data_IF_121304534932
#
_entry.id   IF_121304534932
#
_cell.length_a   1.000
_cell.length_b   1.000
_cell.length_c   1.000
_cell.angle_alpha   90.00
_cell.angle_beta   90.00
_cell.angle_gamma   90.00
#
_symmetry.space_group_name_H-M   'P 1'
#
loop_
_entity.id
_entity.type
_entity.pdbx_description
1 polymer ?
#
# COMPACT_ATOMS: atom_id res chain seq x y z
N UNK A 1 -7.24 -16.95 -35.36
CA UNK A 1 -6.26 -15.64 -34.78
C UNK A 1 -5.85 -15.26 -33.60
N UNK A 2 -4.92 -16.17 -33.29
CA UNK A 2 -4.19 -15.84 -31.46
C UNK A 2 -4.22 -14.79 -31.39
N UNK A 3 -4.50 -13.67 -30.90
CA UNK A 3 -4.20 -13.11 -30.23
C UNK A 3 -2.87 -13.35 -29.20
N UNK A 4 -1.51 -12.82 -29.97
CA UNK A 4 0.01 -12.94 -28.82
C UNK A 4 -0.96 -11.87 -27.56
N UNK A 5 -1.54 -12.75 -26.35
CA UNK A 5 -1.91 -12.27 -25.08
C UNK A 5 -0.20 -11.90 -24.77
N UNK A 6 0.14 -10.98 -24.15
CA UNK A 6 1.01 -10.85 -23.35
C UNK A 6 1.30 -12.01 -22.26
N UNK A 7 2.58 -12.41 -22.01
CA UNK A 7 2.60 -13.10 -20.81
C UNK A 7 2.39 -12.64 -19.43
N UNK A 8 0.79 -13.42 -18.70
CA UNK A 8 0.64 -12.52 -17.53
C UNK A 8 1.49 -13.24 -16.29
N UNK A 9 2.34 -12.42 -15.86
CA UNK A 9 2.95 -12.31 -14.28
C UNK A 9 2.12 -12.57 -13.45
N UNK A 10 2.39 -13.86 -12.51
CA UNK A 10 1.62 -14.40 -11.45
C UNK A 10 2.60 -13.97 -10.34
N UNK A 11 2.23 -13.42 -9.62
CA UNK A 11 2.77 -13.25 -8.12
C UNK A 11 1.72 -13.58 -6.98
N UNK A 12 2.94 -14.18 -5.81
CA UNK A 12 2.50 -14.45 -4.47
C UNK A 12 3.04 -13.68 -3.08
N UNK A 13 2.40 -13.08 -2.20
CA UNK A 13 2.95 -12.67 -0.86
C UNK A 13 2.86 -14.05 0.04
N UNK A 14 4.40 -13.86 0.87
CA UNK A 14 3.98 -14.77 1.89
C UNK A 14 4.89 -13.68 3.04
N UNK A 15 5.23 -14.35 4.43
CA UNK A 15 5.22 -13.98 5.33
C UNK A 15 6.82 -13.60 5.25
N UNK A 16 7.22 -12.53 5.95
CA UNK A 16 9.10 -12.10 6.05
C UNK A 16 10.50 -13.13 6.28
N UNK A 17 9.20 -14.39 6.67
CA UNK A 17 10.36 -15.89 6.82
C UNK A 17 9.90 -16.28 5.45
N UNK A 18 9.48 -16.08 4.82
CA UNK A 18 8.96 -16.99 3.33
C UNK A 18 7.70 -17.82 3.37
N UNK A 19 7.42 -18.31 4.63
CA UNK A 19 6.32 -18.64 4.86
C UNK A 19 4.90 -18.23 4.15
N UNK A 20 4.59 -19.39 3.52
CA UNK A 20 3.23 -19.14 3.07
C UNK A 20 1.75 -18.42 4.13
N UNK A 21 0.76 -17.65 4.22
CA UNK A 21 -0.31 -17.67 4.85
C UNK A 21 -1.34 -18.18 4.46
N UNK A 22 -1.95 -19.00 5.33
CA UNK A 22 -3.41 -19.70 5.16
C UNK A 22 -4.42 -18.62 4.39
N UNK A 23 -5.10 -19.98 3.80
CA UNK A 23 -6.02 -19.64 2.74
C UNK A 23 -7.47 -19.02 3.63
N UNK A 24 -7.96 -19.39 4.82
CA UNK A 24 -8.79 -18.14 5.49
C UNK A 24 -7.71 -17.20 6.55
N UNK A 25 -8.51 -16.55 7.22
CA UNK A 25 -8.02 -15.92 8.10
C UNK A 25 -9.01 -15.96 9.37
N UNK A 26 -9.62 -16.63 9.29
CA UNK A 26 -11.08 -16.66 10.08
C UNK A 26 -10.95 -17.87 11.26
N UNK A 27 -10.30 -19.13 10.34
CA UNK A 27 -10.14 -20.23 11.57
C UNK A 27 -8.78 -20.31 12.20
N UNK A 28 -9.04 -20.14 13.70
CA UNK A 28 -7.97 -21.01 14.26
C UNK A 28 -8.43 -22.67 14.63
N UNK A 29 -7.66 -23.75 13.77
CA UNK A 29 -8.01 -24.62 13.58
C UNK A 29 -7.04 -24.97 15.35
N UNK A 30 -7.49 -25.92 16.14
CA UNK A 30 -6.79 -26.74 16.61
C UNK A 30 -5.64 -27.47 16.36
N UNK A 31 -5.79 -28.06 15.07
CA UNK A 31 -4.17 -28.49 14.35
C UNK A 31 -3.48 -27.77 13.80
N UNK A 32 -2.01 -28.39 13.42
CA UNK A 32 -1.48 -27.36 13.14
C UNK A 32 -1.59 -27.38 11.83
N UNK A 33 -1.51 -25.95 11.09
CA UNK A 33 -1.59 -25.87 9.67
C UNK A 33 -0.63 -25.90 9.10
N UNK A 34 -0.44 -26.88 8.23
CA UNK A 34 0.59 -27.08 7.29
C UNK A 34 1.74 -26.18 6.80
N UNK A 35 2.66 -25.70 6.76
CA UNK A 35 3.25 -24.69 6.09
C UNK A 35 3.86 -24.58 5.13
N UNK A 36 3.79 -23.99 3.90
CA UNK A 36 5.48 -23.79 2.86
C UNK A 36 6.13 -22.51 3.30
N UNK A 37 7.31 -23.30 3.03
CA UNK A 37 8.40 -21.81 2.82
C UNK A 37 9.02 -21.69 1.19
N UNK A 38 8.45 -20.37 0.54
CA UNK A 38 8.79 -20.54 -0.87
C UNK A 38 10.51 -19.97 -0.48
N UNK A 39 10.61 -19.70 0.03
CA UNK A 39 12.35 -19.67 -0.09
C UNK A 39 13.61 -20.98 -0.43
N UNK A 40 12.36 -22.08 0.43
CA UNK A 40 13.28 -23.20 0.38
C UNK A 40 12.79 -23.53 -1.27
N UNK A 41 12.24 -23.08 -1.94
CA UNK A 41 11.45 -23.73 -3.23
C UNK A 41 11.91 -23.21 -4.70
N UNK A 42 12.65 -21.53 -4.56
CA UNK A 42 13.33 -21.18 -5.76
C UNK A 42 13.67 -22.44 -6.90
N UNK A 43 13.05 -21.90 -7.87
CA UNK A 43 12.81 -22.85 -9.21
C UNK A 43 12.28 -24.43 -9.18
N UNK A 44 11.62 -24.42 -8.44
CA UNK A 44 11.07 -25.68 -7.88
C UNK A 44 9.25 -25.75 -7.95
N UNK A 45 8.54 -26.74 -8.34
CA UNK A 45 7.17 -27.06 -8.28
C UNK A 45 6.83 -27.59 -6.95
N UNK A 46 5.82 -26.80 -6.41
CA UNK A 46 5.37 -27.14 -5.32
C UNK A 46 3.84 -27.73 -5.50
N UNK A 47 3.60 -28.55 -4.35
CA UNK A 47 2.21 -29.12 -4.45
C UNK A 47 1.50 -28.42 -3.23
N UNK A 48 0.13 -28.35 -2.64
CA UNK A 48 -0.08 -27.59 -2.05
C UNK A 48 -0.32 -28.90 -0.65
N UNK A 49 0.43 -28.78 0.58
CA UNK A 49 0.06 -29.78 1.18
C UNK A 49 -1.51 -30.60 2.11
N UNK A 50 -2.67 -29.85 1.49
CA UNK A 50 -3.52 -30.34 1.85
C UNK A 50 -4.58 -29.48 0.80
N UNK A 51 -4.51 -30.11 -0.61
CA UNK A 51 -5.91 -29.54 -1.13
C UNK A 51 -7.18 -29.59 -1.13
N UNK A 52 -7.79 -28.59 -1.25
CA UNK A 52 -9.25 -28.54 -0.73
C UNK A 52 -10.02 -29.32 -1.32
N UNK A 53 -11.51 -29.88 -0.82
CA UNK A 53 -12.15 -30.37 -2.16
C UNK A 53 -13.78 -30.12 -1.67
N UNK A 54 -14.21 -28.79 -2.25
CA UNK A 54 -13.86 -28.89 -3.78
C UNK A 54 -12.31 -27.78 -3.70
N UNK A 55 -11.68 -27.66 -5.09
CA UNK A 55 -10.49 -27.03 -5.31
C UNK A 55 -10.42 -26.05 -4.64
N UNK A 56 -11.25 -25.09 -4.36
CA UNK A 56 -11.45 -24.17 -3.63
C UNK A 56 -12.19 -23.89 -2.39
N UNK A 57 -12.38 -24.92 -1.42
CA UNK A 57 -12.67 -25.01 -0.53
C UNK A 57 -12.19 -24.00 0.77
N UNK A 58 -12.72 -23.10 1.48
CA UNK A 58 -12.50 -21.86 2.22
C UNK A 58 -11.71 -22.36 3.83
N UNK A 59 -11.59 -23.56 3.59
CA UNK A 59 -10.66 -24.48 4.96
C UNK A 59 -9.35 -23.88 5.52
N UNK A 60 -8.84 -23.80 6.40
CA UNK A 60 -7.74 -23.19 7.24
C UNK A 60 -6.57 -22.79 5.43
N UNK A 61 -6.00 -23.81 5.13
CA UNK A 61 -4.88 -23.82 4.31
C UNK A 61 -5.14 -25.18 3.09
N UNK A 62 -5.79 -24.78 1.29
CA UNK A 62 -6.74 -25.55 0.89
C UNK A 62 -5.95 -25.11 -0.66
N UNK A 63 -5.41 -24.17 -0.71
CA UNK A 63 -5.24 -23.43 -2.27
C UNK A 63 -3.95 -22.33 -2.20
N UNK A 64 -2.99 -22.33 -3.03
CA UNK A 64 -2.51 -20.85 -3.28
C UNK A 64 -2.58 -20.33 -3.68
N UNK A 65 -3.30 -19.38 -3.76
CA UNK A 65 -3.83 -17.79 -3.76
C UNK A 65 -2.30 -16.69 -4.61
N UNK A 66 -2.48 -16.49 -5.94
CA UNK A 66 -1.71 -15.86 -6.46
C UNK A 66 -2.48 -14.62 -7.07
N UNK A 67 -2.15 -13.47 -7.26
CA UNK A 67 -2.29 -12.60 -8.62
C UNK A 67 -1.73 -11.99 -9.08
N UNK A 68 -2.40 -11.60 -10.59
CA UNK A 68 -1.55 -10.89 -11.63
C UNK A 68 -1.91 -9.13 -11.56
N UNK A 69 -2.48 -8.68 -10.53
CA UNK A 69 -2.49 -7.45 -9.94
C UNK A 69 -1.81 -7.18 -8.71
N UNK A 70 -0.37 -6.92 -9.01
CA UNK A 70 0.67 -6.86 -7.40
C UNK A 70 0.16 -5.96 -6.67
N UNK A 71 -0.41 -4.98 -6.98
CA UNK A 71 -1.14 -3.93 -5.99
C UNK A 71 -1.60 -4.41 -4.97
N UNK A 72 -2.04 -5.83 -5.34
CA UNK A 72 -3.52 -6.53 -3.96
C UNK A 72 -2.39 -7.47 -3.32
N UNK A 73 -1.30 -7.64 -3.65
CA UNK A 73 -0.59 -8.89 -3.17
C UNK A 73 -0.69 -9.11 -1.58
N UNK A 74 -0.56 -7.51 -1.14
CA UNK A 74 -0.84 -7.58 0.32
C UNK A 74 -2.13 -7.32 1.02
N UNK A 75 -3.25 -8.50 0.76
CA UNK A 75 -4.32 -8.54 0.73
C UNK A 75 -4.52 -9.00 2.16
N UNK A 76 -3.68 -10.12 2.18
CA UNK A 76 -3.68 -11.52 3.24
C UNK A 76 -2.42 -11.34 3.86
N UNK A 77 -1.18 -10.65 3.95
CA UNK A 77 -0.66 -10.81 4.38
C UNK A 77 -0.16 -8.97 4.69
N UNK A 78 0.30 -8.83 5.95
CA UNK A 78 1.03 -7.72 6.90
C UNK A 78 2.49 -7.37 5.90
N UNK A 79 2.59 -5.68 6.17
CA UNK A 79 3.74 -5.36 5.50
C UNK A 79 4.97 -5.66 6.94
N UNK A 80 6.14 -5.76 7.19
CA UNK A 80 7.02 -6.46 5.87
C UNK A 80 6.56 -8.17 4.79
N UNK A 81 6.80 -8.15 3.97
CA UNK A 81 6.45 -9.40 3.18
C UNK A 81 7.35 -9.61 2.24
N UNK A 82 7.74 -11.06 1.95
CA UNK A 82 8.49 -11.74 0.85
C UNK A 82 7.48 -11.14 -0.55
N UNK A 83 7.54 -11.26 -1.53
CA UNK A 83 7.28 -10.92 -2.70
C UNK A 83 7.61 -12.85 -3.90
N UNK A 84 7.52 -12.62 -4.07
CA UNK A 84 7.35 -14.33 -5.39
C UNK A 84 6.86 -14.42 -6.41
N UNK A 85 7.74 -14.32 -7.53
CA UNK A 85 7.05 -14.55 -9.20
C UNK A 85 6.58 -16.31 -8.83
N UNK A 86 5.66 -16.73 -9.66
CA UNK A 86 5.03 -17.42 -9.63
C UNK A 86 4.41 -17.98 -10.87
N UNK A 87 4.62 -19.54 -10.82
CA UNK A 87 3.65 -20.08 -12.41
C UNK A 87 2.49 -21.05 -11.73
N UNK A 88 0.89 -20.82 -11.59
CA UNK A 88 0.24 -21.38 -11.29
C UNK A 88 0.36 -22.44 -12.56
N UNK A 89 0.25 -23.79 -12.18
CA UNK A 89 0.72 -25.07 -12.53
C UNK A 89 -1.40 -25.59 -12.59
N UNK A 90 -1.54 -27.08 -13.39
CA UNK A 90 -2.42 -27.87 -13.28
C UNK A 90 -3.87 -27.15 -13.82
N UNK A 91 -4.90 -27.72 -12.59
CA UNK A 91 -6.30 -26.82 -12.89
C UNK A 91 -5.80 -25.69 -11.74
N UNK A 92 -6.56 -24.52 -11.98
CA UNK A 92 -6.45 -23.04 -12.29
C UNK A 92 -8.05 -22.87 -12.26
N UNK A 93 -8.39 -21.98 -11.36
CA UNK A 93 -9.74 -21.20 -11.12
C UNK A 93 -9.53 -20.22 -10.68
N UNK A 94 -10.96 -19.15 -10.86
CA UNK A 94 -10.68 -17.52 -10.01
C UNK A 94 -12.04 -17.88 -9.12
N UNK A 95 -11.66 -16.83 -8.19
CA UNK A 95 -13.06 -16.82 -6.85
C UNK A 95 -13.56 -15.34 -7.20
N UNK A 96 -15.12 -15.08 -7.31
CA UNK A 96 -16.29 -14.56 -7.06
C UNK A 96 -15.67 -12.94 -8.03
N UNK A 97 -15.91 -13.78 -9.42
CA UNK A 97 -15.40 -12.39 -10.53
C UNK A 97 -14.54 -11.57 -10.43
N UNK A 98 -13.25 -12.03 -9.47
CA UNK A 98 -12.01 -10.99 -9.54
C UNK A 98 -11.31 -11.92 -9.98
N UNK A 99 -10.33 -11.43 -11.39
CA UNK A 99 -9.82 -12.21 -12.84
C UNK A 99 -8.62 -11.92 -12.17
N UNK A 100 -7.96 -11.43 -11.43
CA UNK A 100 -6.86 -11.21 -11.12
C UNK A 100 -6.65 -12.09 -9.86
N UNK A 101 -7.64 -12.50 -9.22
CA UNK A 101 -6.80 -13.57 -8.38
C UNK A 101 -7.33 -15.22 -8.91
N UNK A 102 -5.81 -15.71 -9.20
CA UNK A 102 -5.51 -17.10 -9.73
C UNK A 102 -5.88 -18.06 -8.63
N UNK A 103 -6.53 -19.01 -8.31
CA UNK A 103 -6.19 -20.15 -7.28
C UNK A 103 -5.40 -21.49 -7.81
N UNK A 104 -4.98 -22.13 -7.68
CA UNK A 104 -4.22 -23.42 -7.70
C UNK A 104 -3.46 -24.38 -6.82
N UNK A 105 -3.49 -25.54 -6.64
CA UNK A 105 -2.76 -26.62 -6.27
C UNK A 105 -1.56 -26.76 -6.48
N UNK A 106 -1.03 -26.65 -7.41
CA UNK A 106 0.30 -26.36 -7.57
C UNK A 106 1.07 -25.35 -8.84
N UNK A 107 1.89 -25.04 -8.16
CA UNK A 107 2.82 -23.36 -8.62
C UNK A 107 4.10 -23.87 -8.67
N UNK A 108 4.82 -23.40 -9.70
CA UNK A 108 6.62 -23.83 -9.70
C UNK A 108 7.13 -21.68 -8.51
N UNK A 109 7.39 -21.89 -8.03
CA UNK A 109 8.13 -21.20 -7.74
C UNK A 109 9.39 -20.47 -8.49
N UNK A 110 9.46 -19.15 -8.88
CA UNK A 110 10.29 -19.13 -10.43
C UNK A 110 11.30 -18.11 -9.66
N UNK A 111 10.85 -16.68 -8.83
CA UNK A 111 11.88 -16.56 -8.13
C UNK A 111 11.70 -15.08 -7.44
N UNK A 112 12.61 -14.56 -6.15
CA UNK A 112 11.68 -13.92 -5.04
C UNK A 112 12.43 -12.43 -6.39
N UNK A 113 10.84 -11.62 -5.99
CA UNK A 113 10.55 -10.30 -7.12
C UNK A 113 10.91 -9.16 -5.91
N UNK A 114 11.19 -7.78 -6.34
CA UNK A 114 11.50 -7.03 -5.92
C UNK A 114 10.22 -6.35 -4.72
N UNK A 115 10.38 -6.10 -3.32
CA UNK A 115 9.56 -5.88 -3.05
C UNK A 115 8.30 -4.59 -2.97
N UNK A 116 9.27 -3.53 -3.55
CA UNK A 116 8.14 -2.79 -4.34
C UNK A 116 7.16 -3.30 -4.94
N UNK A 117 7.30 -4.69 -5.90
CA UNK A 117 6.06 -4.61 -6.93
C UNK A 117 4.80 -4.35 -6.03
N UNK A 118 4.63 -4.95 -4.54
CA UNK A 118 3.68 -4.85 -3.80
C UNK A 118 2.83 -3.68 -3.67
N UNK A 119 3.48 -2.52 -4.25
CA UNK A 119 2.56 -1.17 -4.48
C UNK A 119 2.43 -1.09 -5.83
N UNK A 120 2.11 -1.78 -6.78
CA UNK A 120 1.77 -1.54 -7.96
C UNK A 120 3.11 -1.15 -9.01
N UNK A 121 2.34 -0.32 -9.85
CA UNK A 121 3.30 0.64 -10.78
C UNK A 121 4.24 1.71 -10.29
N UNK A 122 3.68 1.81 -9.31
CA UNK A 122 3.98 3.46 -8.70
C UNK A 122 5.36 2.65 -7.54
N UNK A 123 4.99 1.62 -7.69
CA UNK A 123 5.79 1.25 -6.22
C UNK A 123 7.03 1.55 -5.31
N UNK A 124 8.36 2.01 -6.48
CA UNK A 124 9.50 2.53 -6.07
C UNK A 124 9.27 3.98 -5.52
N UNK A 125 8.68 4.39 -6.12
CA UNK A 125 8.13 6.06 -5.79
C UNK A 125 7.59 5.80 -4.68
N UNK A 126 6.00 4.84 -4.27
CA UNK A 126 6.09 4.88 -2.85
C UNK A 126 7.03 4.61 -1.69
N UNK A 127 7.70 3.61 -2.08
CA UNK A 127 8.93 3.31 -1.20
C UNK A 127 9.77 4.11 -0.57
N UNK A 128 10.29 4.86 -1.62
CA UNK A 128 11.04 5.95 -1.76
C UNK A 128 10.38 7.05 -0.74
N UNK A 129 9.33 7.56 -0.99
CA UNK A 129 8.46 8.19 -0.06
C UNK A 129 8.44 8.01 1.37
N UNK A 130 7.95 6.63 1.73
CA UNK A 130 8.05 5.79 2.63
C UNK A 130 9.42 5.87 3.25
N UNK A 131 10.77 5.69 2.69
CA UNK A 131 12.06 6.24 3.03
C UNK A 131 12.33 7.11 3.56
N UNK A 132 11.68 8.30 2.82
CA UNK A 132 12.11 9.60 3.36
C UNK A 132 11.09 10.22 4.51
N UNK A 133 9.92 9.53 4.82
CA UNK A 133 8.93 10.16 5.75
C UNK A 133 9.38 10.26 7.28
N UNK A 134 10.27 9.87 7.43
CA UNK A 134 10.97 10.27 9.06
C UNK A 134 11.68 11.44 8.89
N UNK A 135 12.32 11.98 8.04
CA UNK A 135 12.66 12.93 7.68
C UNK A 135 12.07 14.58 7.59
N UNK A 136 11.05 13.99 6.78
CA UNK A 136 10.26 14.85 6.59
C UNK A 136 9.27 15.01 7.42
N UNK A 137 8.90 14.18 8.29
CA UNK A 137 8.14 14.46 9.88
C UNK A 137 9.26 15.29 10.80
N UNK A 138 10.63 15.18 10.50
CA UNK A 138 11.34 15.74 11.96
C UNK A 138 11.20 17.68 10.49
N UNK A 139 11.10 17.44 9.65
CA UNK A 139 10.85 19.10 9.01
C UNK A 139 9.68 19.48 9.48
N UNK A 140 8.32 18.93 9.32
CA UNK A 140 6.65 19.17 9.88
C UNK A 140 7.40 19.44 11.14
N UNK A 141 7.74 19.00 12.18
CA UNK A 141 7.63 18.76 13.90
C UNK A 141 8.49 20.20 13.92
N UNK A 142 9.40 20.80 13.26
CA UNK A 142 10.06 21.86 13.61
C UNK A 142 9.27 22.98 12.76
N UNK A 143 8.92 22.92 12.07
CA UNK A 143 8.01 24.14 11.18
C UNK A 143 6.66 24.01 12.49
N UNK A 144 6.45 23.03 12.94
CA UNK A 144 5.27 23.16 14.09
C UNK A 144 5.41 24.42 15.35
N UNK A 145 6.81 24.04 15.56
CA UNK A 145 7.35 24.12 17.30
C UNK A 145 7.90 25.54 16.56
N UNK A 146 8.27 26.19 14.80
CA UNK A 146 8.40 27.51 15.34
C UNK A 146 7.25 28.47 15.31
N UNK A 147 6.32 28.37 14.59
CA UNK A 147 5.22 28.47 14.44
C UNK A 147 3.77 28.07 14.75
N UNK A 148 3.49 27.38 16.29
CA UNK A 148 2.76 26.65 16.61
C UNK A 148 1.17 26.61 15.85
N UNK A 149 0.69 27.85 15.84
CA UNK A 149 -0.52 28.85 15.43
C UNK A 149 -0.53 28.72 14.33
N UNK A 150 0.31 29.63 13.83
CA UNK A 150 0.44 29.35 12.21
C UNK A 150 0.39 28.06 11.37
N UNK A 151 0.98 27.13 11.90
CA UNK A 151 1.09 25.69 11.23
C UNK A 151 -0.22 25.44 11.85
N UNK A 152 -0.61 25.48 13.24
CA UNK A 152 -2.32 24.70 13.09
C UNK A 152 -3.12 25.05 11.95
N UNK A 153 -3.25 26.85 12.11
CA UNK A 153 -4.52 27.10 11.15
C UNK A 153 -4.38 26.65 9.54
N UNK A 154 -3.14 26.78 9.20
CA UNK A 154 -2.76 26.62 8.09
C UNK A 154 -3.41 24.28 7.65
N UNK A 155 -2.53 23.94 8.87
CA UNK A 155 -2.77 22.17 8.83
C UNK A 155 -4.80 22.08 9.00
N UNK A 156 -5.52 22.98 10.00
CA UNK A 156 -6.56 23.30 10.16
C UNK A 156 -7.51 23.43 8.56
N UNK A 157 -7.13 24.32 7.56
CA UNK A 157 -7.53 24.52 6.61
C UNK A 157 -7.34 23.76 5.50
N UNK A 158 -6.05 23.04 5.75
CA UNK A 158 -5.38 21.90 4.64
C UNK A 158 -6.83 20.38 4.92
N UNK A 159 -6.63 20.46 6.50
CA UNK A 159 -7.30 19.29 6.37
C UNK A 159 -8.81 19.48 6.32
N UNK A 160 -9.35 20.53 6.45
CA UNK A 160 -10.94 20.61 5.99
C UNK A 160 -11.14 20.26 4.22
N UNK A 161 -10.27 20.72 3.64
CA UNK A 161 -10.07 20.64 2.29
C UNK A 161 -9.43 18.83 2.04
N UNK A 162 -8.74 18.26 2.61
CA UNK A 162 -8.91 16.91 2.56
C UNK A 162 -10.39 16.28 2.98
N UNK A 163 -11.13 16.57 3.87
CA UNK A 163 -12.63 15.71 4.12
C UNK A 163 -13.44 16.13 3.55
N UNK A 164 -13.57 17.57 2.57
CA UNK A 164 -14.19 18.17 1.84
C UNK A 164 -14.50 17.37 0.71
N UNK A 165 -13.03 16.77 -0.28
CA UNK A 165 -13.03 16.83 -1.01
C UNK A 165 -12.86 15.28 -1.05
N UNK A 166 -12.93 14.35 0.11
CA UNK A 166 -12.83 13.11 0.85
C UNK A 166 -11.94 12.63 -0.16
N UNK A 167 -10.96 13.13 -0.07
CA UNK A 167 -9.37 12.99 -1.28
C UNK A 167 -8.55 11.31 -0.63
N UNK A 168 -8.67 10.82 0.41
CA UNK A 168 -8.15 9.90 1.03
C UNK A 168 -9.33 8.82 1.09
N UNK A 169 -10.06 8.94 1.89
CA UNK A 169 -11.30 8.12 2.33
C UNK A 169 -12.20 7.94 1.31
N UNK A 170 -13.03 8.73 0.21
CA UNK A 170 -13.62 8.72 -0.72
C UNK A 170 -12.54 8.37 -2.65
N UNK A 171 -12.31 9.30 -2.91
CA UNK A 171 -11.63 9.27 -4.13
C UNK A 171 -10.12 8.28 -4.29
N UNK A 172 -8.97 8.47 -3.27
CA UNK A 172 -8.13 7.46 -3.42
C UNK A 172 -9.26 6.21 -3.22
N UNK A 173 -9.79 5.46 -1.98
CA UNK A 173 -9.84 4.84 -1.51
C UNK A 173 -10.41 4.09 -2.73
N UNK A 174 -11.70 4.45 -3.46
CA UNK A 174 -12.53 3.93 -4.69
C UNK A 174 -11.28 3.98 -5.63
N UNK A 175 -10.58 4.78 -6.23
CA UNK A 175 -9.26 4.40 -7.21
C UNK A 175 -8.76 3.45 -7.37
N UNK A 176 -8.58 3.09 -5.66
CA UNK A 176 -7.25 1.78 -5.59
C UNK A 176 -8.09 0.62 -5.84
N UNK A 177 -9.52 0.86 -5.82
CA UNK A 177 -10.16 -0.23 -5.47
C UNK A 177 -10.18 -0.71 -7.24
N UNK A 178 -10.80 0.38 -8.04
CA UNK A 178 -11.44 -0.28 -9.69
C UNK A 178 -9.82 -0.43 -10.31
N UNK A 179 -8.21 0.40 -9.58
CA UNK A 179 -6.87 0.14 -10.01
C UNK A 179 -6.49 -1.07 -9.20
N UNK A 180 -7.09 -1.99 -9.01
CA UNK A 180 -6.44 -3.01 -8.36
C UNK A 180 -5.40 -2.65 -7.57
N UNK A 181 -5.61 -1.53 -6.55
CA UNK A 181 -4.27 -1.26 -5.37
C UNK A 181 -4.75 -1.31 -4.16
N UNK A 182 -6.20 -1.85 -3.54
CA UNK A 182 -6.42 -1.45 -2.25
C UNK A 182 -5.89 -2.29 -1.38
N UNK A 183 -4.92 -3.38 -1.20
CA UNK A 183 -4.18 -3.49 -1.04
C UNK A 183 -3.15 -2.70 -0.56
N UNK A 184 -2.73 -2.49 -1.49
CA UNK A 184 -1.20 -1.43 -1.63
C UNK A 184 -1.83 -0.24 -0.92
N UNK A 185 -2.89 0.25 -1.16
CA UNK A 185 -3.10 1.51 -0.54
C UNK A 185 -3.33 1.80 0.91
N UNK A 186 -4.33 0.25 1.87
CA UNK A 186 -3.69 0.07 3.03
C UNK A 186 -2.66 0.21 3.68
N UNK A 187 -2.18 -0.78 3.05
CA UNK A 187 -0.21 -0.94 3.45
C UNK A 187 0.37 0.07 3.26
N UNK A 188 0.41 1.34 2.17
CA UNK A 188 1.07 2.29 2.28
C UNK A 188 0.46 3.61 3.19
N UNK A 189 -0.71 3.14 3.35
CA UNK A 189 -1.25 4.30 4.34
C UNK A 189 -0.81 4.05 6.07
N UNK A 190 -1.27 2.66 6.18
CA UNK A 190 -0.53 2.20 7.56
C UNK A 190 0.79 2.37 7.88
N UNK A 191 1.84 1.81 7.15
CA UNK A 191 3.20 2.39 7.12
C UNK A 191 3.95 3.93 7.25
N UNK A 192 3.31 4.74 6.43
CA UNK A 192 3.16 5.72 6.35
C UNK A 192 2.60 6.53 7.77
N UNK A 193 1.58 6.23 8.42
CA UNK A 193 0.85 6.54 9.51
C UNK A 193 2.10 6.21 10.88
N UNK A 194 3.02 4.95 11.06
CA UNK A 194 3.72 4.47 11.64
C UNK A 194 4.87 5.32 11.83
N UNK A 195 5.78 5.42 10.43
CA UNK A 195 6.43 6.22 10.63
C UNK A 195 6.20 7.64 10.87
N UNK A 196 4.77 8.02 10.46
CA UNK A 196 4.86 9.20 11.04
C UNK A 196 4.73 9.32 12.69
N UNK A 197 4.41 8.34 13.39
CA UNK A 197 4.20 8.08 14.63
C UNK A 197 5.61 7.83 15.34
N UNK A 198 6.28 7.42 15.11
CA UNK A 198 7.78 6.67 15.54
C UNK A 198 8.68 8.51 15.36
N UNK A 199 8.75 9.17 14.33
CA UNK A 199 9.31 10.04 14.03
C UNK A 199 8.79 11.25 15.16
N UNK A 200 7.73 11.84 14.77
CA UNK A 200 7.01 13.02 15.57
C UNK A 200 7.07 12.59 17.49
N UNK A 201 6.88 11.07 17.69
CA UNK A 201 7.10 10.83 19.10
C UNK A 201 8.73 11.33 19.63
N UNK A 202 9.57 10.64 18.79
CA UNK A 202 10.83 10.82 19.10
C UNK A 202 11.41 12.57 18.82
N UNK A 203 10.26 13.31 17.83
CA UNK A 203 10.99 14.79 17.93
C UNK A 203 9.62 15.15 19.34
N UNK A 204 9.08 14.41 20.40
CA UNK A 204 8.21 14.81 21.10
C UNK A 204 6.87 15.76 21.01
N UNK A 205 6.54 15.62 19.76
CA UNK A 205 5.63 16.46 19.11
C UNK A 205 3.90 16.54 20.01
N UNK A 206 3.58 17.14 19.97
CA UNK A 206 1.81 17.67 20.56
C UNK A 206 0.99 16.33 20.02
N UNK A 207 -0.21 15.95 20.98
CA UNK A 207 -0.41 15.08 20.08
C UNK A 207 -1.76 15.17 19.08
N UNK A 208 -2.10 16.56 19.48
CA UNK A 208 -2.81 17.46 17.82
C UNK A 208 -2.05 17.37 16.90
N UNK A 209 -0.77 17.98 17.26
CA UNK A 209 0.36 18.40 15.81
C UNK A 209 0.66 17.08 15.26
N UNK A 210 0.83 15.79 16.24
CA UNK A 210 0.96 14.62 15.46
C UNK A 210 -0.43 14.10 14.57
N UNK A 211 -1.36 14.29 14.98
CA UNK A 211 -3.09 13.79 13.81
C UNK A 211 -2.42 14.34 12.41
N UNK A 212 -2.24 15.73 12.84
CA UNK A 212 -2.31 16.11 11.39
C UNK A 212 -0.84 15.99 10.84
N UNK A 213 0.36 15.82 11.17
CA UNK A 213 1.42 14.97 10.33
C UNK A 213 1.33 13.67 9.94
N UNK A 214 0.43 12.54 10.71
CA UNK A 214 0.04 11.21 10.04
C UNK A 214 -0.89 11.47 9.11
N UNK A 215 -1.75 12.45 9.15
CA UNK A 215 -2.51 12.88 7.86
C UNK A 215 -1.84 13.33 7.14
N UNK A 216 -1.07 13.48 7.13
CA UNK A 216 -0.10 14.58 5.67
C UNK A 216 0.63 13.25 5.59
N UNK A 217 1.49 12.33 6.31
CA UNK A 217 1.81 11.41 5.82
C UNK A 217 1.53 10.26 4.99
N UNK A 218 -0.15 9.57 5.50
CA UNK A 218 -0.99 8.94 4.59
C UNK A 218 -1.45 9.43 3.34
N UNK A 219 -1.60 10.90 3.26
CA UNK A 219 -2.36 11.94 1.77
C UNK A 219 -1.26 11.34 1.16
N UNK A 220 0.16 11.95 1.66
CA UNK A 220 1.43 11.51 0.41
C UNK A 220 1.92 10.62 0.10
N UNK A 221 1.77 9.74 0.59
CA UNK A 221 1.81 7.87 0.06
C UNK A 221 0.35 7.59 -0.63
N UNK A 222 -0.84 8.12 -0.28
CA UNK A 222 -1.92 7.47 -1.29
C UNK A 222 -1.47 8.19 -2.81
N UNK A 223 -1.43 9.54 -2.60
CA UNK A 223 -1.04 10.48 -3.58
C UNK A 223 -0.22 10.18 -4.46
N UNK A 224 1.10 9.08 -4.29
CA UNK A 224 2.41 8.75 -4.78
C UNK A 224 1.71 7.26 -5.34
N UNK A 225 0.87 6.39 -4.30
CA UNK A 225 0.48 5.49 -5.05
C UNK A 225 -0.94 5.56 -6.02
N UNK A 226 -1.63 6.77 -5.92
CA UNK A 226 -2.21 6.98 -7.17
C UNK A 226 -1.92 8.29 -7.97
N UNK A 227 -0.89 8.66 -8.23
CA UNK A 227 -0.27 10.16 -8.79
C UNK A 227 -0.38 9.92 -10.50
N UNK A 228 -0.63 7.97 -11.01
CA UNK A 228 -1.10 7.39 -12.31
C UNK A 228 -2.47 7.50 -12.80
N UNK A 229 -2.70 7.91 -12.01
CA UNK A 229 -4.62 7.45 -12.03
C UNK A 229 -5.19 9.02 -11.58
N UNK A 230 -4.53 9.62 -10.85
CA UNK A 230 -4.86 11.48 -11.17
C UNK A 230 -4.89 12.45 -12.20
N UNK A 231 -6.03 12.40 -12.98
CA UNK A 231 -6.06 13.22 -14.57
C UNK A 231 -6.06 14.68 -14.23
N UNK A 232 -5.44 15.37 -15.15
CA UNK A 232 -5.55 16.90 -15.56
C UNK A 232 -6.67 17.58 -15.00
N UNK A 233 -7.71 16.94 -15.32
CA UNK A 233 -9.37 17.73 -14.76
C UNK A 233 -9.25 18.49 -13.53
N UNK A 234 -9.64 19.28 -13.59
CA UNK A 234 -9.25 20.88 -12.55
C UNK A 234 -10.39 20.20 -11.17
N UNK A 235 -10.85 19.40 -10.65
CA UNK A 235 -11.78 18.33 -9.72
C UNK A 235 -10.05 17.34 -9.54
N UNK A 236 -9.33 16.93 -10.14
CA UNK A 236 -7.99 15.62 -9.90
C UNK A 236 -7.04 16.64 -9.47
N UNK A 237 -6.53 17.69 -10.17
CA UNK A 237 -5.74 18.77 -9.71
C UNK A 237 -6.11 19.31 -8.09
N UNK A 238 -7.21 19.07 -7.76
CA UNK A 238 -7.44 20.20 -6.28
C UNK A 238 -6.95 18.41 -5.45
N UNK A 239 -7.23 16.90 -5.99
CA UNK A 239 -7.06 16.09 -5.02
C UNK A 239 -5.93 15.85 -5.27
N UNK A 240 -5.08 16.11 -6.59
CA UNK A 240 -3.79 15.93 -5.79
C UNK A 240 -3.17 16.74 -5.31
N UNK A 241 -2.98 18.22 -5.13
CA UNK A 241 -2.64 18.85 -4.44
C UNK A 241 -2.75 19.05 -3.38
N UNK A 242 -3.86 18.62 -2.76
CA UNK A 242 -4.38 17.85 -1.20
C UNK A 242 -3.54 16.80 -1.02
N UNK A 243 -4.16 15.67 -1.48
CA UNK A 243 -2.79 14.43 -1.39
C UNK A 243 -1.38 14.55 -1.24
N UNK A 244 -0.83 15.26 -2.17
CA UNK A 244 0.21 15.42 -2.52
C UNK A 244 0.67 16.64 -1.21
N UNK A 245 0.09 17.38 -0.49
CA UNK A 245 0.47 18.26 0.12
C UNK A 245 0.96 20.19 0.07
N UNK A 246 0.95 19.48 -1.61
CA UNK A 246 1.29 20.87 -1.82
C UNK A 246 0.84 21.95 -1.21
N UNK A 247 -0.69 22.47 -1.28
CA UNK A 247 -1.31 22.81 -0.36
C UNK A 247 -0.93 23.51 0.66
N UNK A 248 -0.30 22.63 1.53
CA UNK A 248 0.60 23.53 2.91
C UNK A 248 1.72 23.72 2.14
N UNK A 249 2.42 24.07 1.15
CA UNK A 249 3.78 24.35 0.96
C UNK A 249 3.30 26.11 0.47
N UNK A 250 2.26 26.13 -0.27
CA UNK A 250 1.74 27.02 -1.38
C UNK A 250 1.59 28.65 -0.20
N UNK A 251 1.43 27.86 1.05
CA UNK A 251 0.70 29.00 2.54
C UNK A 251 1.82 29.47 2.86
N UNK A 252 2.99 28.74 2.63
CA UNK A 252 4.41 29.55 3.68
C UNK A 252 5.05 30.58 2.70
N UNK A 253 4.84 30.74 1.42
CA UNK A 253 4.95 31.72 0.31
C UNK A 253 3.99 32.89 0.27
N UNK A 254 3.12 32.61 1.07
CA UNK A 254 2.16 34.06 1.45
C UNK A 254 2.32 34.73 2.30
N UNK A 255 3.30 35.14 3.39
CA UNK A 255 3.86 35.83 4.20
C UNK A 255 4.67 37.53 3.65
N UNK A 256 3.39 38.17 3.18
CA UNK A 256 3.95 39.29 3.03
C UNK A 256 4.58 40.31 4.03
N UNK A 257 5.83 40.35 4.08
CA UNK A 257 6.42 41.37 5.13
C UNK A 257 7.98 41.01 5.82
N UNK A 258 8.67 41.27 4.70
CA UNK A 258 10.18 41.61 4.78
C UNK A 258 10.49 42.29 3.52
N UNK A 259 10.16 43.67 3.31
CA UNK A 259 10.94 44.26 2.60
C UNK A 259 10.86 45.76 2.84
N UNK A 260 12.65 46.21 3.35
CA UNK A 260 12.71 47.19 3.74
C UNK A 260 12.57 47.88 4.63
N UNK A 261 13.14 48.88 5.15
CA UNK A 261 13.48 49.59 6.03
C UNK A 261 14.96 50.38 5.79
N UNK A 262 15.06 50.98 4.77
CA UNK A 262 16.51 51.96 4.99
C UNK A 262 15.86 53.40 5.25
#
# INVERSE_FOLDING_TARGET
MARNARPVTHYMATRPDGTVPPTSGVYVTADPIPTVNFADHIGQVVDHPTPGKPWYDETAFSYFRTYTRPGELLERVAWPARLWVVEPLGETGTWGGYSYWVLCHQLRVVEEAEPWHAFGHRGKQVMAVLAQLPDLVRQWADQWAADSDGTHRTYKAWEARVHETRALTGWASCRSEYSRRGAALRAATTLAADAATQAATEAAVAPHALAAIQLRARCLAAGQLMFDRIRDGEYERSIRAVLLGTALDSSALSRPGALAAH
#
